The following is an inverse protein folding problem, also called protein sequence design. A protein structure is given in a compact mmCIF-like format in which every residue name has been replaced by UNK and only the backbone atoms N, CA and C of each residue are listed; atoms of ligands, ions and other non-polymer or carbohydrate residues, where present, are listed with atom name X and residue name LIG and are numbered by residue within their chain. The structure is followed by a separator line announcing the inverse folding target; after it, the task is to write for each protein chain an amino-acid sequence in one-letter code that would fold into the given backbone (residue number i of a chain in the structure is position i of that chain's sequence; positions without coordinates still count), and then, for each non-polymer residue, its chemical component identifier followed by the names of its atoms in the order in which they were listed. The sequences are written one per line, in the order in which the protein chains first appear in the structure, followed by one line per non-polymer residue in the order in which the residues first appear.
data_IF_121312555643
#
_entry.id   IF_121312555643
#
_cell.length_a   1.000
_cell.length_b   1.000
_cell.length_c   1.000
_cell.angle_alpha   90.00
_cell.angle_beta   90.00
_cell.angle_gamma   90.00
#
_symmetry.space_group_name_H-M   'P 1'
#
loop_
_entity.id
_entity.type
_entity.pdbx_description
1 polymer ?
#
# COMPACT_ATOMS: atom_id res chain seq x y z
N UNK A 1 8.66 -29.24 57.07
CA UNK A 1 9.22 -28.77 55.52
C UNK A 1 8.53 -27.50 55.43
N UNK A 2 8.56 -26.55 54.87
CA UNK A 2 7.75 -25.47 54.88
C UNK A 2 7.08 -25.84 52.88
N UNK A 3 5.94 -25.97 52.83
CA UNK A 3 4.98 -25.74 52.13
C UNK A 3 4.35 -24.28 51.30
N UNK A 4 5.08 -23.59 50.08
CA UNK A 4 4.91 -22.85 49.83
C UNK A 4 3.71 -23.14 48.74
N UNK A 5 2.33 -22.39 49.51
CA UNK A 5 1.01 -22.98 48.61
C UNK A 5 0.96 -21.96 47.47
N UNK A 6 0.50 -22.34 46.52
CA UNK A 6 0.28 -21.86 44.81
C UNK A 6 -0.27 -22.91 44.24
N UNK A 7 -1.54 -22.63 44.09
CA UNK A 7 -2.46 -23.11 43.06
C UNK A 7 -2.93 -22.55 41.75
N UNK A 8 -1.97 -23.16 40.64
CA UNK A 8 -1.96 -22.38 39.48
C UNK A 8 -3.03 -23.06 38.55
N UNK A 9 -3.61 -22.34 38.34
CA UNK A 9 -4.92 -22.20 36.95
C UNK A 9 -4.77 -21.72 35.99
N UNK A 10 -4.24 -23.11 34.85
CA UNK A 10 -3.85 -23.36 33.46
C UNK A 10 -5.00 -23.04 32.86
N UNK A 11 -5.97 -21.75 32.02
CA UNK A 11 -6.95 -22.24 31.52
C UNK A 11 -6.53 -22.65 29.95
N UNK A 12 -6.78 -23.49 29.45
CA UNK A 12 -6.15 -23.66 28.73
C UNK A 12 -6.83 -22.59 27.32
N UNK A 13 -5.86 -21.70 26.57
CA UNK A 13 -6.30 -20.97 25.50
C UNK A 13 -6.69 -21.89 24.65
N UNK A 14 -6.94 -21.22 23.36
CA UNK A 14 -7.03 -21.11 21.96
C UNK A 14 -6.10 -22.61 21.52
N UNK A 15 -6.05 -23.88 20.96
CA UNK A 15 -4.98 -24.30 20.65
C UNK A 15 -3.67 -23.57 19.95
N UNK A 16 -2.68 -23.61 20.00
CA UNK A 16 -1.74 -22.78 19.07
C UNK A 16 -1.56 -23.37 17.72
N UNK A 17 -1.96 -24.76 17.77
CA UNK A 17 -2.61 -25.72 16.06
C UNK A 17 -3.80 -24.61 15.40
N UNK A 18 -4.48 -24.60 16.05
CA UNK A 18 -5.55 -23.55 15.63
C UNK A 18 -4.61 -22.25 14.62
N UNK A 19 -4.02 -21.50 15.65
CA UNK A 19 -3.26 -20.49 15.15
C UNK A 19 -2.16 -20.83 13.75
N UNK A 20 -1.71 -22.17 13.99
CA UNK A 20 -0.84 -22.80 13.00
C UNK A 20 -1.27 -22.95 11.93
N UNK A 21 -2.61 -23.27 12.02
CA UNK A 21 -3.39 -24.26 10.74
C UNK A 21 -3.16 -23.37 9.45
N UNK A 22 -2.14 -23.87 8.32
CA UNK A 22 -1.53 -23.74 7.27
C UNK A 22 -2.35 -24.19 6.18
N UNK A 23 -3.73 -24.36 6.46
CA UNK A 23 -4.67 -25.30 5.33
C UNK A 23 -4.87 -23.79 4.40
N UNK A 24 -3.88 -23.99 3.67
CA UNK A 24 -4.23 -23.25 2.38
C UNK A 24 -5.72 -23.00 1.67
N UNK A 25 -6.56 -22.18 1.94
CA UNK A 25 -7.67 -22.63 0.96
C UNK A 25 -7.23 -21.95 -0.27
N UNK A 26 -7.56 -22.81 -1.44
CA UNK A 26 -7.37 -21.82 -2.72
C UNK A 26 -8.04 -20.92 -2.43
N UNK A 27 -7.68 -20.03 -2.46
CA UNK A 27 -8.28 -18.54 -2.38
C UNK A 27 -8.08 -18.23 -4.07
N UNK A 28 -9.43 -17.77 -5.13
CA UNK A 28 -9.21 -16.97 -6.04
C UNK A 28 -8.33 -16.23 -6.01
N UNK A 29 -7.77 -16.10 -7.64
CA UNK A 29 -6.38 -15.15 -7.75
C UNK A 29 -7.02 -13.56 -7.67
N UNK A 30 -8.05 -12.72 -7.16
CA UNK A 30 -8.36 -11.79 -6.63
C UNK A 30 -8.29 -11.61 -5.08
N UNK A 31 -8.37 -12.70 -4.36
CA UNK A 31 -8.27 -12.70 -3.03
C UNK A 31 -6.85 -13.05 -2.14
N UNK A 32 -5.99 -13.55 -3.22
CA UNK A 32 -4.83 -13.38 -2.67
C UNK A 32 -3.76 -12.46 -2.22
N UNK A 33 -3.07 -12.77 -0.74
CA UNK A 33 -1.99 -11.52 -0.85
C UNK A 33 -1.06 -12.16 -1.25
N UNK A 34 0.00 -10.81 -1.60
CA UNK A 34 1.71 -11.23 -1.99
C UNK A 34 1.30 -11.21 -3.44
N UNK A 35 0.67 -10.14 -4.07
CA UNK A 35 0.33 -9.79 -5.61
C UNK A 35 1.53 -9.08 -6.57
N UNK A 36 1.39 -9.03 -7.60
CA UNK A 36 1.85 -8.34 -8.40
C UNK A 36 0.47 -7.42 -9.05
N UNK A 37 0.70 -6.61 -8.78
CA UNK A 37 -0.67 -6.20 -10.08
C UNK A 37 -0.46 -4.80 -10.66
N UNK A 38 -1.44 -4.38 -11.91
CA UNK A 38 -1.04 -3.55 -12.69
C UNK A 38 -2.71 -2.62 -12.54
N UNK A 39 -2.67 -1.57 -12.55
CA UNK A 39 -3.34 -0.27 -12.73
C UNK A 39 -3.33 0.00 -13.60
N UNK A 40 -4.25 -0.04 -14.85
CA UNK A 40 -4.67 0.63 -16.21
C UNK A 40 -5.63 1.85 -16.58
N UNK A 41 -4.97 2.87 -16.65
CA UNK A 41 -5.72 3.94 -16.52
C UNK A 41 -6.29 4.02 -18.34
N UNK A 42 -7.67 4.24 -18.94
CA UNK A 42 -8.49 4.63 -19.62
C UNK A 42 -7.22 5.11 -21.28
N UNK A 43 -6.55 6.18 -20.46
CA UNK A 43 -5.48 6.70 -21.25
C UNK A 43 -4.37 5.71 -21.84
N UNK A 44 -4.44 4.67 -21.41
CA UNK A 44 -3.05 3.36 -21.55
C UNK A 44 -1.97 3.39 -20.59
N UNK A 45 -1.86 4.73 -19.93
CA UNK A 45 -0.90 4.81 -18.76
C UNK A 45 -1.18 3.19 -17.91
N UNK A 46 -0.04 3.12 -17.38
CA UNK A 46 -0.10 1.49 -16.55
C UNK A 46 0.88 1.65 -15.12
N UNK A 47 0.44 1.87 -14.13
CA UNK A 47 0.74 1.45 -12.97
C UNK A 47 1.44 0.21 -12.51
N UNK A 48 2.42 -0.19 -12.30
CA UNK A 48 2.49 -1.71 -11.65
C UNK A 48 3.54 -1.78 -10.60
N UNK A 49 2.87 -2.65 -9.32
CA UNK A 49 3.17 -2.06 -7.92
C UNK A 49 2.93 -3.96 -7.26
N UNK A 50 3.56 -4.09 -6.31
CA UNK A 50 3.68 -5.17 -5.45
C UNK A 50 2.74 -4.86 -4.26
N UNK A 51 1.88 -6.00 -3.65
CA UNK A 51 1.11 -5.67 -2.90
C UNK A 51 1.26 -7.14 -1.44
N UNK A 52 1.67 -7.01 -0.20
CA UNK A 52 1.38 -7.94 0.60
C UNK A 52 0.08 -8.21 0.93
N UNK A 53 -1.29 -7.40 0.91
CA UNK A 53 -2.20 -7.79 0.64
C UNK A 53 -3.42 -8.03 -0.14
N UNK A 54 -4.51 -8.25 -0.20
CA UNK A 54 -5.13 -8.09 -1.32
C UNK A 54 -5.14 -7.09 -2.59
N UNK A 55 -5.78 -7.40 -4.00
CA UNK A 55 -5.54 -5.87 -4.42
C UNK A 55 -6.69 -5.25 -4.07
N UNK A 56 -7.82 -5.72 -4.20
CA UNK A 56 -9.12 -4.80 -3.58
C UNK A 56 -8.41 -3.58 -2.45
N UNK A 57 -7.69 -4.47 -1.62
CA UNK A 57 -7.40 -3.41 -0.27
C UNK A 57 -6.27 -2.90 -0.59
N UNK A 58 -5.19 -2.71 -1.40
CA UNK A 58 -4.31 -1.51 -2.20
C UNK A 58 -5.07 -1.13 -3.29
N UNK A 59 -6.28 -0.95 -3.58
CA UNK A 59 -6.79 -0.50 -4.79
C UNK A 59 -7.22 0.41 -3.87
N UNK A 60 -8.29 0.16 -2.54
CA UNK A 60 -9.23 0.87 -1.75
C UNK A 60 -7.59 1.81 -0.87
N UNK A 61 -7.30 1.82 -0.88
CA UNK A 61 -6.09 2.72 -0.48
C UNK A 61 -5.65 3.44 -1.22
N UNK A 62 -5.55 3.37 -2.73
CA UNK A 62 -5.06 4.43 -3.53
C UNK A 62 -7.00 5.53 -3.64
N UNK A 63 -7.56 4.87 -3.76
CA UNK A 63 -8.90 5.04 -3.73
C UNK A 63 -9.30 6.74 -2.86
N UNK A 64 -8.64 5.78 -1.44
CA UNK A 64 -8.36 6.95 -0.61
C UNK A 64 -8.20 8.03 -0.32
N UNK A 65 -6.99 7.84 -0.80
CA UNK A 65 -5.91 9.28 -0.87
C UNK A 65 -6.28 9.82 -2.18
N UNK A 66 -6.47 9.20 -3.74
CA UNK A 66 -7.67 9.75 -4.15
C UNK A 66 -8.83 10.93 -3.89
N UNK A 67 -9.38 10.53 -2.86
CA UNK A 67 -10.65 10.74 -2.37
C UNK A 67 -10.39 12.48 -1.67
N UNK A 68 -9.20 12.21 -0.75
CA UNK A 68 -8.42 12.90 0.34
C UNK A 68 -8.18 14.29 -0.75
N UNK A 69 -6.97 14.00 -2.03
CA UNK A 69 -7.44 14.76 -3.17
C UNK A 69 -8.64 16.07 -3.47
N UNK A 70 -9.65 15.01 -4.14
CA UNK A 70 -10.90 15.67 -4.71
C UNK A 70 -11.26 16.40 -3.40
N UNK A 71 -11.52 15.99 -2.40
CA UNK A 71 -11.86 16.46 -1.09
C UNK A 71 -11.60 17.73 -1.08
N UNK A 72 -9.71 18.33 -1.17
CA UNK A 72 -9.66 19.28 -0.70
C UNK A 72 -9.12 20.59 -2.02
N UNK A 73 -9.37 19.68 -3.21
CA UNK A 73 -9.66 20.55 -4.45
C UNK A 73 -11.19 21.03 -4.21
N UNK A 74 -12.38 20.62 -4.40
CA UNK A 74 -13.62 20.51 -3.58
C UNK A 74 -13.35 22.25 -2.57
N UNK A 75 -12.71 22.08 -1.55
CA UNK A 75 -12.12 22.90 -0.31
C UNK A 75 -12.03 24.07 -1.34
N UNK A 76 -10.80 24.01 -1.96
CA UNK A 76 -10.23 24.80 -2.77
C UNK A 76 -10.88 25.73 -3.26
N UNK A 77 -11.91 25.09 -4.56
CA UNK A 77 -12.84 25.64 -5.17
C UNK A 77 -14.48 26.51 -4.53
N UNK A 78 -14.07 26.14 -2.67
CA UNK A 78 -15.38 26.56 -2.27
C UNK A 78 -16.62 26.15 -2.02
N UNK A 79 -16.75 24.18 -3.42
CA UNK A 79 -17.44 23.86 -3.64
C UNK A 79 -18.00 22.26 -2.24
N UNK A 80 -17.27 22.79 -1.20
CA UNK A 80 -17.68 21.77 -0.33
C UNK A 80 -18.79 22.63 0.60
N UNK A 81 -19.32 21.81 0.53
CA UNK A 81 -21.11 21.69 2.03
C UNK A 81 -20.21 21.70 3.14
N UNK A 82 -20.18 22.28 4.12
CA UNK A 82 -20.34 22.82 5.79
C UNK A 82 -20.59 21.65 6.64
N UNK A 83 -19.33 20.54 6.46
CA UNK A 83 -20.15 19.22 7.26
C UNK A 83 -19.84 19.56 8.98
N UNK A 84 -20.65 18.99 9.46
CA UNK A 84 -20.43 19.04 11.08
C UNK A 84 -19.41 18.76 11.50
N UNK A 85 -18.00 18.86 12.21
CA UNK A 85 -17.48 18.28 12.52
C UNK A 85 -15.63 19.49 12.59
N UNK A 86 -14.73 18.66 13.26
CA UNK A 86 -13.52 19.34 13.23
C UNK A 86 -12.89 20.04 11.15
N UNK A 87 -12.56 21.00 11.22
CA UNK A 87 -12.00 21.38 9.72
C UNK A 87 -10.83 20.87 9.76
N UNK A 88 -10.35 20.62 8.81
CA UNK A 88 -9.09 20.42 8.27
C UNK A 88 -8.32 21.01 9.14
N UNK A 89 -6.90 20.96 9.25
CA UNK A 89 -5.61 21.40 10.24
C UNK A 89 -4.72 22.32 8.75
N UNK A 90 -4.55 21.37 7.65
CA UNK A 90 -3.99 22.10 6.61
C UNK A 90 -4.53 22.74 5.55
N UNK A 91 -3.94 23.21 4.90
CA UNK A 91 -4.56 24.23 4.22
C UNK A 91 -4.81 23.41 2.75
N UNK A 92 -5.85 23.32 1.94
CA UNK A 92 -6.19 22.86 0.67
C UNK A 92 -5.29 22.34 -0.30
N UNK A 93 -4.46 23.94 -0.04
CA UNK A 93 -3.18 22.97 -1.56
C UNK A 93 -1.84 21.92 -0.69
N UNK A 94 -1.71 22.09 0.30
CA UNK A 94 -0.75 21.25 1.29
C UNK A 94 -1.38 19.97 1.62
N UNK A 95 -2.80 19.95 1.54
CA UNK A 95 -3.55 18.74 1.58
C UNK A 95 -3.77 18.09 0.27
N UNK A 96 -3.36 18.67 -1.01
CA UNK A 96 -3.44 18.23 -2.30
C UNK A 96 -2.35 17.44 -2.43
N UNK A 97 -1.32 18.34 -2.24
CA UNK A 97 0.29 18.09 -2.43
C UNK A 97 0.26 16.80 -2.02
N UNK A 98 -0.18 16.61 -0.12
CA UNK A 98 -0.03 15.69 0.57
C UNK A 98 -0.34 14.22 0.09
N UNK A 99 -1.70 14.23 -0.71
CA UNK A 99 -2.19 13.23 -1.00
C UNK A 99 -1.42 12.75 -2.44
N UNK A 100 -0.80 14.15 -3.68
CA UNK A 100 -0.28 13.48 -4.42
C UNK A 100 1.05 12.72 -4.14
N UNK A 101 2.03 13.00 -3.35
CA UNK A 101 3.24 12.49 -2.39
C UNK A 101 2.80 10.98 -2.25
N UNK A 102 1.95 11.02 -1.19
CA UNK A 102 1.22 9.42 -0.98
C UNK A 102 0.77 8.79 -1.98
N UNK A 103 0.99 8.45 -3.02
CA UNK A 103 0.19 7.90 -3.70
C UNK A 103 0.93 8.48 -5.54
N UNK A 104 1.30 7.71 -5.98
CA UNK A 104 1.41 7.67 -7.50
C UNK A 104 0.01 7.84 -8.41
N UNK A 105 -0.80 7.29 -8.03
CA UNK A 105 -1.85 7.03 -8.85
C UNK A 105 -2.98 8.47 -8.44
N UNK A 106 -2.72 8.84 -7.57
CA UNK A 106 -3.03 10.19 -7.14
C UNK A 106 -2.21 11.12 -8.07
N UNK A 107 -0.81 11.21 -8.25
CA UNK A 107 -0.48 11.61 -9.24
C UNK A 107 -1.31 11.82 -10.56
N UNK A 108 -0.77 10.83 -10.82
CA UNK A 108 -1.62 10.75 -12.21
C UNK A 108 -3.20 10.66 -12.68
N UNK A 109 -4.01 10.61 -11.92
CA UNK A 109 -5.29 11.29 -12.10
C UNK A 109 -5.43 12.63 -11.66
N UNK A 110 -4.85 13.03 -10.95
CA UNK A 110 -4.86 15.03 -10.90
C UNK A 110 -4.70 15.39 -12.82
N UNK A 111 -4.15 15.06 -13.26
CA UNK A 111 -4.17 14.85 -14.55
C UNK A 111 -4.32 14.49 -15.43
N UNK A 112 -5.47 13.67 -15.84
CA UNK A 112 -6.01 12.30 -16.13
C UNK A 112 -7.07 12.70 -15.22
N UNK A 113 -8.67 12.47 -16.50
CA UNK A 113 -9.59 11.71 -15.80
C UNK A 113 -10.08 10.61 -16.17
N UNK A 114 -9.30 9.26 -16.62
CA UNK A 114 -9.39 7.89 -17.14
C UNK A 114 -9.77 7.24 -16.18
N UNK A 115 -10.58 6.20 -16.63
CA UNK A 115 -11.00 5.22 -15.91
C UNK A 115 -9.89 4.66 -15.27
N UNK A 116 -9.87 3.75 -13.89
CA UNK A 116 -8.46 3.22 -13.85
C UNK A 116 -8.93 1.67 -13.60
N UNK A 117 -8.44 0.60 -14.01
CA UNK A 117 -8.88 -0.73 -14.03
C UNK A 117 -7.74 -1.57 -13.38
N UNK A 118 -7.47 -2.03 -11.89
CA UNK A 118 -6.76 -2.54 -11.08
C UNK A 118 -6.89 -4.55 -11.94
N UNK A 119 -5.80 -4.69 -11.87
CA UNK A 119 -5.75 -5.87 -12.50
C UNK A 119 -4.60 -6.96 -11.41
N UNK A 120 -4.95 -8.30 -11.68
CA UNK A 120 -3.49 -9.02 -10.98
C UNK A 120 -2.80 -9.89 -11.90
N UNK A 121 -1.14 -9.45 -12.19
CA UNK A 121 -0.16 -9.93 -13.65
C UNK A 121 0.41 -11.24 -12.53
N UNK A 122 0.72 -11.21 -11.71
CA UNK A 122 1.57 -12.37 -11.01
C UNK A 122 1.17 -12.47 -9.80
N UNK A 123 1.59 -13.98 -8.95
CA UNK A 123 1.46 -13.88 -7.57
C UNK A 123 2.87 -14.22 -7.05
N UNK A 124 3.34 -13.95 -6.39
CA UNK A 124 4.54 -13.99 -5.25
C UNK A 124 4.20 -14.81 -3.97
N UNK A 125 4.85 -16.32 -4.24
CA UNK A 125 4.52 -17.54 -3.42
C UNK A 125 4.82 -17.07 -1.76
N UNK A 126 6.37 -16.55 -2.39
CA UNK A 126 7.22 -16.18 -0.91
C UNK A 126 7.67 -14.40 -0.73
N UNK A 127 6.36 -14.19 -0.77
CA UNK A 127 6.49 -12.25 -0.71
C UNK A 127 7.43 -12.10 0.66
N UNK A 128 6.76 -12.98 1.51
CA UNK A 128 7.45 -11.99 2.99
C UNK A 128 8.98 -12.42 3.29
N UNK A 129 9.14 -13.49 2.72
CA UNK A 129 10.71 -13.70 2.66
C UNK A 129 11.40 -13.22 1.31
N UNK A 130 10.87 -13.08 0.30
CA UNK A 130 11.38 -12.24 -0.21
C UNK A 130 11.66 -10.63 0.36
N UNK A 131 10.82 -9.80 1.02
CA UNK A 131 11.02 -8.51 1.77
C UNK A 131 11.79 -8.70 2.42
N UNK A 132 11.42 -9.85 3.89
CA UNK A 132 13.19 -10.00 4.40
C UNK A 132 14.34 -9.88 4.09
N UNK A 133 14.57 -10.93 2.94
CA UNK A 133 15.71 -10.96 2.28
C UNK A 133 16.15 -9.59 1.39
N UNK A 134 15.38 -8.78 1.01
CA UNK A 134 15.61 -7.37 0.00
C UNK A 134 15.62 -6.53 1.66
N UNK A 135 15.09 -6.60 2.02
CA UNK A 135 15.52 -5.39 3.61
C UNK A 135 16.94 -5.29 4.30
N UNK A 136 16.87 -7.06 4.21
CA UNK A 136 18.71 -7.60 4.99
C UNK A 136 19.67 -7.08 3.56
N UNK A 137 19.22 -7.37 2.77
CA UNK A 137 20.11 -7.03 1.51
C UNK A 137 20.33 -5.46 1.40
N UNK A 138 19.56 -4.54 1.43
CA UNK A 138 19.16 -3.36 1.42
C UNK A 138 20.53 -2.20 2.34
N UNK A 139 20.00 -3.28 3.86
CA UNK A 139 21.41 -2.73 4.97
C UNK A 139 22.50 -3.38 5.03
N UNK A 140 22.81 -4.16 4.53
CA UNK A 140 23.81 -4.73 4.57
C UNK A 140 24.89 -4.22 3.03
N UNK A 141 24.13 -3.85 2.30
CA UNK A 141 24.94 -3.56 1.19
C UNK A 141 24.76 -2.35 0.88
N UNK A 142 26.01 -1.13 1.49
CA UNK A 142 25.98 0.16 1.20
C UNK A 142 25.83 1.09 0.05
N UNK A 143 25.91 0.14 -0.95
CA UNK A 143 26.02 0.52 -2.86
C UNK A 143 24.58 0.12 -3.27
N UNK A 144 23.84 -0.09 -2.40
CA UNK A 144 22.15 -0.56 -2.99
C UNK A 144 21.28 0.77 -2.64
N UNK A 145 21.48 1.11 -1.93
CA UNK A 145 20.96 2.31 -0.90
C UNK A 145 21.71 3.89 -1.72
N UNK A 146 20.92 4.20 -2.53
CA UNK A 146 21.26 5.21 -3.19
C UNK A 146 20.72 6.71 -2.30
N UNK A 147 20.08 6.62 -1.38
CA UNK A 147 19.02 8.05 -1.19
C UNK A 147 20.09 8.25 -0.13
N UNK A 148 20.10 9.64 0.28
CA UNK A 148 20.86 9.87 1.42
C UNK A 148 19.90 10.49 2.07
N UNK A 149 19.82 8.79 3.34
CA UNK A 149 18.93 8.67 4.22
C UNK A 149 19.43 9.78 5.70
N UNK A 150 18.44 10.41 5.81
CA UNK A 150 18.59 11.44 7.08
C UNK A 150 18.59 10.80 8.38
N UNK A 151 19.17 10.57 8.84
CA UNK A 151 19.08 10.16 9.55
C UNK A 151 18.26 10.78 11.32
N UNK A 152 17.07 9.80 10.67
CA UNK A 152 16.26 10.69 11.99
C UNK A 152 16.16 9.79 13.65
N UNK A 153 17.16 10.85 14.07
CA UNK A 153 17.56 10.26 15.58
C UNK A 153 16.15 10.60 16.48
N UNK A 154 15.78 9.86 16.06
CA UNK A 154 14.39 9.95 17.49
C UNK A 154 14.36 8.22 18.09
N UNK A 155 14.29 8.02 18.99
CA UNK A 155 13.99 7.39 19.98
C UNK A 155 12.48 7.21 19.95
N UNK A 156 11.49 6.63 19.32
CA UNK A 156 10.40 6.28 18.92
C UNK A 156 10.24 4.64 18.63
N UNK A 157 10.80 3.59 18.82
CA UNK A 157 10.73 2.03 18.60
C UNK A 157 9.32 1.94 19.35
N UNK A 158 8.51 2.59 19.70
CA UNK A 158 7.17 2.64 19.85
C UNK A 158 5.85 2.74 19.49
N UNK A 159 5.77 2.85 18.13
CA UNK A 159 4.39 3.18 17.74
C UNK A 159 4.44 2.63 16.03
N UNK A 160 3.31 1.74 16.12
CA UNK A 160 2.81 1.27 14.53
C UNK A 160 3.10 2.28 13.53
N UNK A 161 4.43 1.85 12.54
CA UNK A 161 4.64 2.63 11.53
C UNK A 161 3.70 1.53 10.37
N UNK A 162 2.79 1.22 9.61
CA UNK A 162 2.53 0.74 8.55
C UNK A 162 3.16 2.20 7.50
N UNK A 163 4.30 1.32 6.94
CA UNK A 163 5.28 2.39 6.31
C UNK A 163 4.53 2.19 4.83
N UNK A 164 4.26 3.52 4.69
CA UNK A 164 4.38 3.25 2.79
C UNK A 164 5.84 3.23 2.30
N UNK A 165 5.88 2.13 1.13
CA UNK A 165 6.74 2.19 0.43
C UNK A 165 6.51 3.04 -0.95
N UNK A 166 7.25 3.82 -1.36
CA UNK A 166 6.91 4.68 -2.53
C UNK A 166 6.99 3.38 -3.83
N UNK A 167 6.50 3.07 -3.99
CA UNK A 167 6.28 2.03 -4.97
C UNK A 167 5.77 2.46 -6.41
N UNK A 168 6.71 2.57 -7.28
CA UNK A 168 6.37 2.74 -8.72
C UNK A 168 6.62 4.28 -9.42
N UNK A 169 7.17 3.94 -10.73
CA UNK A 169 6.51 5.59 -11.76
C UNK A 169 5.57 5.02 -12.86
N UNK A 170 4.53 5.68 -12.85
CA UNK A 170 3.87 5.74 -14.48
C UNK A 170 4.90 5.70 -15.55
N UNK A 171 4.21 4.56 -16.50
CA UNK A 171 4.76 4.06 -17.43
C UNK A 171 4.10 3.95 -18.91
N UNK A 172 4.45 5.17 -19.60
CA UNK A 172 3.40 5.47 -20.54
C UNK A 172 3.66 4.29 -21.68
N UNK A 173 2.65 3.74 -21.77
CA UNK A 173 3.30 2.15 -23.09
C UNK A 173 2.61 2.92 -24.26
N UNK A 174 3.56 3.17 -24.96
CA UNK A 174 3.34 3.35 -26.93
C UNK A 174 3.01 1.67 -27.10
N UNK A 175 1.79 1.87 -27.76
CA UNK A 175 1.41 1.23 -28.24
C UNK A 175 2.42 1.12 -30.14
N UNK A 176 2.79 0.08 -30.25
CA UNK A 176 3.52 0.02 -31.47
C UNK A 176 2.16 -0.73 -32.09
N UNK A 177 2.10 -0.17 -33.33
CA UNK A 177 1.08 -0.76 -34.19
C UNK A 177 1.92 -1.85 -34.75
N UNK A 178 1.15 -2.82 -34.34
CA UNK A 178 2.20 -4.36 -35.21
C UNK A 178 0.72 -4.89 -35.96
N UNK A 179 0.15 -4.46 -37.22
CA UNK A 179 -1.04 -4.64 -37.88
C UNK A 179 -0.26 -4.14 -39.01
N UNK A 180 0.79 -4.86 -40.21
CA UNK A 180 0.90 -4.88 -41.17
C UNK A 180 -0.23 -6.14 -41.80
N UNK A 181 -0.92 -5.82 -43.17
CA UNK A 181 -1.48 -7.27 -44.38
C UNK A 181 -2.25 -7.21 -44.21
N UNK A 182 -3.39 -6.73 -44.95
CA UNK A 182 -4.48 -7.46 -45.79
C UNK A 182 -4.88 -6.16 -47.11
#
# INVERSE_FOLDING_TARGET
GRTIGFQGYFKSAASVISTVRNDKVRLAPNEKPGVIYEILCACSASYIGETGNTLSHRYEQHLSCLNRYKNALNDQKGLRIKRRGRPRKLEPNEAMDEAIKASAIVEHASRCDGQLHPNVIADEPDFHLRKIKEALCVRYNVVINRDKGTESNTTVWNRDKRGDVEDGKWVQKHRKDCGGMC
#
